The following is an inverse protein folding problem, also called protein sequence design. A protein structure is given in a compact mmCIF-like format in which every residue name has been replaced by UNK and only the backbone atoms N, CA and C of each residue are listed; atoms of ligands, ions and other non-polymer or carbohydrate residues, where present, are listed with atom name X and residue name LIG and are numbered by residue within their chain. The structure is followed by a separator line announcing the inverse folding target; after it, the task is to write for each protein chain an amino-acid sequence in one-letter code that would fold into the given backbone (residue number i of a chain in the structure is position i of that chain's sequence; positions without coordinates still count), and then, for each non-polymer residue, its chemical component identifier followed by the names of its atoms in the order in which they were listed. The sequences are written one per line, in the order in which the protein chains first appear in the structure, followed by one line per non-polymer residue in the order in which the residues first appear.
data_IF_420643686628
#
_entry.id   IF_420643686628
#
_cell.length_a   1.000
_cell.length_b   1.000
_cell.length_c   1.000
_cell.angle_alpha   90.00
_cell.angle_beta   90.00
_cell.angle_gamma   90.00
#
_symmetry.space_group_name_H-M   'P 1'
#
loop_
_entity.id
_entity.type
_entity.pdbx_description
1 polymer ?
#
# COMPACT_ATOMS: atom_id res chain seq x y z
N UNK A 1 -3.81 -15.24 -12.13
CA UNK A 1 -3.41 -14.63 -13.27
C UNK A 1 -1.94 -15.22 -13.66
N UNK A 2 -1.52 -15.12 -14.79
CA UNK A 2 -0.16 -15.31 -15.37
C UNK A 2 0.75 -14.07 -15.63
N UNK A 3 2.39 -14.86 -15.14
CA UNK A 3 3.10 -13.23 -15.49
C UNK A 3 3.41 -13.07 -17.35
N UNK A 4 2.78 -13.66 -17.80
CA UNK A 4 2.39 -13.38 -19.15
C UNK A 4 1.51 -12.41 -19.70
N UNK A 5 0.37 -12.51 -18.99
CA UNK A 5 -0.74 -11.23 -18.77
C UNK A 5 -0.27 -10.09 -18.60
N UNK A 6 0.44 -10.21 -17.10
CA UNK A 6 0.56 -8.74 -16.08
C UNK A 6 1.69 -8.06 -17.23
N UNK A 7 3.09 -8.97 -17.98
CA UNK A 7 3.88 -8.20 -18.72
C UNK A 7 3.08 -7.40 -19.79
N UNK A 8 1.82 -8.42 -20.69
CA UNK A 8 1.40 -7.52 -21.51
C UNK A 8 0.45 -6.36 -21.18
N UNK A 9 -0.32 -6.09 -20.12
CA UNK A 9 -1.05 -5.00 -19.35
C UNK A 9 0.11 -3.97 -18.95
N UNK A 10 1.31 -4.54 -18.80
CA UNK A 10 2.25 -3.66 -18.45
C UNK A 10 2.40 -2.33 -19.37
N UNK A 11 2.64 -3.25 -20.45
CA UNK A 11 3.19 -2.69 -21.75
C UNK A 11 2.07 -1.87 -22.16
N UNK A 12 0.61 -2.26 -22.22
CA UNK A 12 -0.61 -1.19 -22.00
C UNK A 12 -0.60 0.25 -21.12
N UNK A 13 -0.03 -0.21 -20.47
CA UNK A 13 0.02 1.03 -18.86
C UNK A 13 0.94 1.62 -19.00
N UNK A 14 2.46 1.06 -19.67
CA UNK A 14 3.45 2.41 -20.02
C UNK A 14 2.89 3.10 -21.34
N UNK A 15 2.40 2.46 -22.36
CA UNK A 15 1.64 3.34 -23.62
C UNK A 15 0.57 4.61 -22.74
N UNK A 16 0.23 4.25 -21.66
CA UNK A 16 -1.25 5.11 -21.40
C UNK A 16 0.24 6.12 -20.52
N UNK A 17 1.38 5.99 -20.17
CA UNK A 17 1.91 6.41 -19.21
C UNK A 17 2.14 6.43 -17.97
N UNK A 18 2.28 5.18 -17.79
CA UNK A 18 2.28 4.46 -16.00
C UNK A 18 3.56 4.72 -16.12
N UNK A 19 4.18 5.06 -15.03
CA UNK A 19 5.52 5.08 -14.75
C UNK A 19 6.02 3.91 -13.60
N UNK A 20 5.14 3.91 -12.59
CA UNK A 20 5.41 2.71 -11.66
C UNK A 20 4.80 1.66 -11.63
N UNK A 21 5.89 0.63 -11.05
CA UNK A 21 5.24 -0.66 -10.58
C UNK A 21 5.06 -0.82 -8.92
N UNK A 22 4.49 -1.38 -8.40
CA UNK A 22 4.07 -1.62 -7.28
C UNK A 22 3.81 -3.06 -6.89
N UNK A 23 4.13 -4.12 -5.81
CA UNK A 23 3.34 -5.08 -5.29
C UNK A 23 3.21 -5.19 -3.96
N UNK A 24 1.85 -5.55 -4.01
CA UNK A 24 0.63 -5.21 -2.67
C UNK A 24 -0.67 -6.28 -3.06
N UNK A 25 -0.62 -6.49 -1.89
CA UNK A 25 -2.33 -7.52 -1.61
C UNK A 25 -1.72 -8.66 -1.59
N UNK A 26 -2.47 -9.35 -0.54
CA UNK A 26 -2.04 -11.03 0.06
C UNK A 26 -0.42 -10.88 0.51
N UNK A 27 0.21 -11.97 0.86
CA UNK A 27 1.82 -12.05 0.45
C UNK A 27 2.51 -12.44 -0.97
N UNK A 28 3.03 -11.29 -1.68
CA UNK A 28 3.52 -11.22 -2.95
C UNK A 28 4.86 -12.44 -2.75
N UNK A 29 5.59 -12.80 -1.91
CA UNK A 29 6.40 -13.60 -1.42
C UNK A 29 6.22 -15.35 -1.76
N UNK A 30 4.66 -15.47 -2.25
CA UNK A 30 3.93 -16.54 -2.01
C UNK A 30 4.52 -16.98 -3.77
N UNK A 31 4.26 -16.44 -4.44
CA UNK A 31 4.50 -16.23 -5.94
C UNK A 31 5.61 -15.53 -5.96
N UNK A 32 7.09 -16.26 -6.11
CA UNK A 32 8.57 -15.67 -6.04
C UNK A 32 8.97 -15.49 -8.02
N UNK A 33 7.89 -16.10 -8.56
CA UNK A 33 8.38 -16.55 -10.14
C UNK A 33 7.25 -15.09 -10.74
N UNK A 34 6.31 -14.77 -10.26
CA UNK A 34 5.96 -13.91 -10.58
C UNK A 34 6.78 -12.68 -10.22
N UNK A 35 6.70 -12.65 -9.01
CA UNK A 35 7.79 -11.38 -8.45
C UNK A 35 9.61 -11.13 -9.93
N UNK A 36 9.51 -12.11 -9.78
CA UNK A 36 11.00 -12.47 -10.34
C UNK A 36 10.85 -11.61 -12.15
N UNK A 37 9.70 -12.54 -12.88
CA UNK A 37 9.24 -12.14 -14.10
C UNK A 37 8.84 -10.75 -14.58
N UNK A 38 7.96 -10.35 -13.73
CA UNK A 38 7.90 -8.82 -13.24
C UNK A 38 8.74 -7.71 -12.65
N UNK A 39 9.38 -8.22 -11.97
CA UNK A 39 10.79 -7.09 -12.05
C UNK A 39 11.75 -6.89 -13.23
N UNK A 40 11.79 -8.37 -13.86
CA UNK A 40 12.65 -8.26 -14.90
C UNK A 40 12.05 -7.38 -16.19
N UNK A 41 11.07 -7.45 -16.46
CA UNK A 41 10.19 -7.16 -17.75
C UNK A 41 10.10 -5.34 -17.05
N UNK A 42 9.54 -4.92 -15.52
CA UNK A 42 9.83 -3.54 -14.87
C UNK A 42 11.25 -2.75 -15.63
N UNK A 43 12.16 -3.49 -15.23
CA UNK A 43 13.57 -3.01 -15.75
C UNK A 43 13.76 -2.86 -16.94
N UNK A 44 13.59 -3.84 -17.72
CA UNK A 44 13.66 -4.06 -19.60
C UNK A 44 13.03 -2.63 -20.28
N UNK A 45 12.12 -1.88 -19.59
CA UNK A 45 11.28 -0.93 -19.69
C UNK A 45 11.64 0.48 -18.95
N UNK A 46 12.73 0.64 -18.25
CA UNK A 46 12.86 1.70 -17.93
C UNK A 46 12.13 2.45 -17.07
N UNK A 47 10.70 1.07 -16.14
CA UNK A 47 9.80 1.79 -15.46
C UNK A 47 10.62 1.69 -14.16
N UNK A 48 10.16 2.73 -12.83
CA UNK A 48 10.43 2.68 -11.91
C UNK A 48 9.60 1.53 -10.88
N UNK A 49 10.41 1.21 -9.84
CA UNK A 49 9.11 0.33 -8.51
C UNK A 49 9.06 1.33 -7.55
N UNK A 50 8.12 1.64 -7.18
CA UNK A 50 7.39 1.43 -6.00
C UNK A 50 7.08 0.93 -4.71
N UNK A 51 6.61 0.16 -3.79
CA UNK A 51 6.75 -0.71 -2.91
C UNK A 51 6.40 -1.94 -2.99
N UNK A 52 7.38 -2.73 -2.91
CA UNK A 52 7.19 -4.53 -2.14
C UNK A 52 6.50 -4.83 -1.23
N UNK A 53 5.58 -4.52 -1.04
CA UNK A 53 5.04 -5.25 0.49
C UNK A 53 5.01 -6.62 0.46
N UNK A 54 5.02 -6.60 2.02
CA UNK A 54 5.32 -8.10 2.42
C UNK A 54 4.85 -8.30 4.10
N UNK A 55 5.03 -9.41 4.59
CA UNK A 55 4.85 -10.07 6.13
C UNK A 55 5.91 -9.94 6.59
N UNK A 56 6.99 -10.84 5.11
CA UNK A 56 8.27 -11.15 5.77
C UNK A 56 8.28 -12.34 6.38
N UNK A 57 7.40 -12.95 6.54
CA UNK A 57 7.06 -13.94 7.68
C UNK A 57 6.59 -15.23 7.10
N UNK A 58 6.48 -15.39 5.45
CA UNK A 58 6.20 -16.55 4.59
C UNK A 58 7.95 -17.33 4.48
N UNK A 59 8.91 -17.42 4.89
CA UNK A 59 9.55 -17.97 4.52
C UNK A 59 10.07 -19.47 5.91
N UNK A 60 10.18 -20.83 5.42
CA UNK A 60 10.23 -21.93 6.16
C UNK A 60 11.86 -22.02 7.06
N UNK A 61 12.64 -21.50 6.39
CA UNK A 61 14.31 -21.26 6.79
C UNK A 61 14.68 -19.93 6.06
N UNK A 62 16.32 -19.28 6.45
CA UNK A 62 17.17 -18.50 6.39
C UNK A 62 17.56 -18.65 5.13
N UNK A 63 17.66 -19.90 4.63
CA UNK A 63 18.79 -20.55 2.73
C UNK A 63 17.13 -20.19 2.32
N UNK A 64 15.67 -20.65 2.20
CA UNK A 64 15.04 -20.32 1.24
C UNK A 64 14.81 -18.21 1.49
N UNK A 65 14.24 -18.12 2.20
CA UNK A 65 14.33 -16.53 2.68
C UNK A 65 15.86 -16.19 2.04
N UNK A 66 17.11 -16.11 2.35
CA UNK A 66 17.99 -15.42 1.26
C UNK A 66 17.69 -15.81 -0.12
N UNK A 67 17.44 -17.17 -0.86
CA UNK A 67 17.41 -17.58 -2.17
C UNK A 67 16.45 -17.15 -2.76
N UNK A 68 15.12 -16.53 -2.02
CA UNK A 68 14.20 -15.77 -2.48
C UNK A 68 14.36 -14.49 -3.16
N UNK A 69 14.75 -13.89 -1.42
CA UNK A 69 15.36 -12.63 -1.64
C UNK A 69 16.65 -12.28 -2.82
N UNK A 70 17.86 -12.91 -3.07
CA UNK A 70 18.59 -12.79 -3.91
C UNK A 70 18.26 -12.82 -5.48
N UNK A 71 17.11 -13.61 -5.83
CA UNK A 71 16.42 -13.83 -7.30
C UNK A 71 15.15 -12.63 -7.14
N UNK A 72 14.79 -12.11 -6.31
CA UNK A 72 14.17 -10.65 -6.54
C UNK A 72 15.10 -9.34 -7.01
N UNK A 73 16.02 -9.78 -6.04
CA UNK A 73 17.39 -8.51 -6.47
C UNK A 73 18.21 -8.79 -7.73
N UNK A 74 18.22 -9.93 -8.12
CA UNK A 74 18.86 -10.03 -9.32
C UNK A 74 18.29 -10.22 -10.74
N UNK A 75 16.93 -10.15 -10.22
CA UNK A 75 15.95 -9.62 -11.45
C UNK A 75 15.91 -8.53 -11.39
N UNK A 76 16.32 -7.57 -10.58
CA UNK A 76 16.60 -5.95 -10.74
C UNK A 76 15.47 -5.12 -9.95
N UNK A 77 14.63 -5.55 -8.98
CA UNK A 77 14.16 -4.54 -8.05
C UNK A 77 14.82 -3.94 -7.43
N UNK A 78 14.77 -2.56 -7.31
CA UNK A 78 15.48 -2.11 -6.86
C UNK A 78 14.52 -0.50 -5.90
N UNK A 79 12.90 -0.91 -5.91
CA UNK A 79 12.32 -0.42 -5.25
C UNK A 79 12.63 -0.15 -3.85
N UNK A 80 11.00 0.03 -2.77
CA UNK A 80 11.46 0.02 -1.22
C UNK A 80 10.55 -1.29 -0.65
N UNK A 81 11.61 -2.27 0.09
CA UNK A 81 10.54 -2.93 0.57
C UNK A 81 9.57 -2.37 1.71
N UNK A 82 8.62 -3.03 1.32
CA UNK A 82 7.55 -2.33 2.89
C UNK A 82 7.20 -3.32 3.85
N UNK A 83 7.93 -3.35 4.65
CA UNK A 83 7.40 -4.51 5.75
C UNK A 83 6.13 -4.47 6.48
N UNK A 84 5.01 -4.80 6.43
CA UNK A 84 3.98 -4.87 7.14
C UNK A 84 3.98 -5.67 8.09
N UNK A 85 4.54 -4.83 9.33
CA UNK A 85 4.39 -5.41 11.10
C UNK A 85 3.42 -4.32 11.52
N UNK A 86 2.26 -4.81 12.35
CA UNK A 86 1.56 -4.46 13.33
C UNK A 86 0.83 -5.76 13.84
N UNK A 87 0.05 -5.14 14.70
CA UNK A 87 -0.37 -6.21 15.69
C UNK A 87 -1.41 -7.36 15.45
N UNK A 88 -1.68 -7.00 14.23
CA UNK A 88 -3.01 -7.73 13.46
C UNK A 88 -2.00 -9.23 12.47
N UNK A 89 -1.02 -8.81 12.66
CA UNK A 89 -0.29 -9.81 11.63
C UNK A 89 0.81 -10.82 12.58
N UNK A 90 0.92 -10.45 14.15
CA UNK A 90 1.17 -10.79 15.13
C UNK A 90 2.79 -11.65 15.19
N UNK A 91 3.30 -10.97 14.65
CA UNK A 91 4.81 -11.74 14.09
C UNK A 91 5.31 -11.92 15.05
N UNK A 92 6.59 -12.61 15.01
CA UNK A 92 7.90 -12.40 16.06
C UNK A 92 8.66 -11.84 15.71
N UNK A 93 9.31 -10.50 16.81
CA UNK A 93 10.14 -9.34 16.62
C UNK A 93 11.27 -10.38 15.88
N UNK A 94 11.64 -11.66 16.75
CA UNK A 94 12.99 -12.04 15.91
C UNK A 94 12.67 -12.45 14.57
N UNK A 95 12.15 -12.84 13.84
CA UNK A 95 11.61 -12.72 12.72
C UNK A 95 11.94 -11.89 11.40
N UNK A 96 11.46 -10.81 12.14
CA UNK A 96 11.29 -9.69 11.39
C UNK A 96 12.57 -9.12 11.35
N UNK A 97 13.02 -9.20 11.97
CA UNK A 97 15.05 -8.57 12.50
C UNK A 97 15.64 -9.71 11.45
N UNK A 98 15.89 -11.00 11.56
CA UNK A 98 16.01 -11.72 10.70
C UNK A 98 15.81 -11.47 8.99
N UNK A 99 14.74 -11.54 8.84
CA UNK A 99 14.14 -10.99 7.61
C UNK A 99 14.95 -9.70 7.15
N UNK A 100 14.40 -8.26 7.87
CA UNK A 100 15.61 -6.68 7.84
C UNK A 100 16.99 -7.19 7.39
N UNK A 101 17.71 -7.95 8.32
CA UNK A 101 19.11 -8.27 8.42
C UNK A 101 19.50 -8.72 6.84
N UNK A 102 18.62 -9.65 6.64
CA UNK A 102 18.78 -10.88 5.50
C UNK A 102 18.69 -9.63 4.21
N UNK A 103 17.67 -9.14 4.35
CA UNK A 103 17.42 -8.03 2.80
C UNK A 103 18.59 -6.74 3.02
N UNK A 104 18.77 -6.41 3.83
CA UNK A 104 19.92 -5.55 4.21
C UNK A 104 21.60 -6.47 3.51
N UNK A 105 21.42 -7.12 3.85
CA UNK A 105 23.05 -8.23 3.77
C UNK A 105 22.40 -8.23 1.93
N UNK A 106 21.49 -8.42 1.48
CA UNK A 106 21.45 -8.83 -0.03
C UNK A 106 21.39 -7.66 -0.67
N UNK A 107 20.84 -6.56 -0.66
CA UNK A 107 20.55 -5.13 -1.31
C UNK A 107 22.40 -4.75 -0.58
N UNK A 108 23.34 -4.68 0.31
CA UNK A 108 23.98 -4.07 0.36
C UNK A 108 23.42 -2.31 1.25
N UNK A 109 22.82 -2.78 1.58
CA UNK A 109 22.08 -0.99 2.12
C UNK A 109 21.37 -1.53 2.76
N UNK A 110 20.69 -0.80 4.27
CA UNK A 110 20.40 -0.72 4.77
C UNK A 110 18.67 0.31 4.96
N UNK A 111 19.01 1.33 4.53
CA UNK A 111 17.78 1.93 4.00
C UNK A 111 17.07 1.89 2.86
N UNK A 112 16.43 0.57 2.54
CA UNK A 112 15.64 0.29 1.45
C UNK A 112 14.42 -0.52 2.00
N UNK A 113 14.06 -0.28 3.51
CA UNK A 113 12.89 -0.90 3.64
C UNK A 113 12.15 0.23 4.77
N UNK A 114 10.59 0.09 4.39
CA UNK A 114 10.45 0.90 5.18
C UNK A 114 9.13 0.15 6.28
N UNK A 115 9.04 0.61 7.23
CA UNK A 115 7.92 -0.53 8.20
C UNK A 115 6.79 0.28 7.65
N UNK A 116 5.28 -0.61 7.99
CA UNK A 116 3.92 -0.29 7.63
C UNK A 116 3.21 -1.06 9.03
N UNK A 117 2.32 0.15 9.29
CA UNK A 117 1.61 -0.29 10.66
C UNK A 117 0.64 -0.25 10.59
N UNK A 118 -0.72 -0.68 10.82
CA UNK A 118 -2.02 -0.12 11.25
C UNK A 118 -2.07 -0.05 12.52
N UNK A 119 -3.24 1.14 12.62
CA UNK A 119 -3.10 1.09 14.62
C UNK A 119 -4.09 0.47 15.01
N UNK A 120 -3.98 -0.15 16.20
CA UNK A 120 -5.00 -1.30 17.06
C UNK A 120 -5.65 -0.48 18.02
N UNK A 121 -6.55 -1.15 18.64
CA UNK A 121 -7.15 -0.45 19.58
C UNK A 121 -6.29 -0.87 21.19
N UNK A 122 -5.41 -1.95 20.16
CA UNK A 122 -4.04 -2.52 21.70
C UNK A 122 -2.96 -2.76 20.58
N UNK A 123 -2.01 -1.96 20.72
CA UNK A 123 -0.73 -2.02 20.20
C UNK A 123 0.33 -2.71 21.16
N UNK A 124 0.48 -2.89 22.63
CA UNK A 124 1.12 -2.84 23.61
C UNK A 124 2.39 -3.75 22.80
N UNK A 125 1.96 -4.71 22.59
CA UNK A 125 2.74 -5.87 22.13
C UNK A 125 3.75 -5.73 20.76
N UNK A 126 2.73 -5.26 20.09
CA UNK A 126 3.70 -4.84 18.65
C UNK A 126 4.60 -3.64 19.09
N UNK A 127 4.62 -2.63 19.85
CA UNK A 127 5.68 -1.61 20.07
C UNK A 127 6.45 -1.79 20.75
N UNK A 128 6.63 -3.20 21.99
CA UNK A 128 7.63 -3.91 22.46
C UNK A 128 8.11 -4.94 21.64
N UNK A 129 7.43 -5.84 20.67
CA UNK A 129 8.20 -6.22 19.35
C UNK A 129 9.03 -4.76 18.73
N UNK A 130 8.16 -4.08 18.28
CA UNK A 130 9.56 -3.27 17.49
C UNK A 130 10.64 -2.56 18.28
N UNK A 131 10.60 -1.96 19.31
CA UNK A 131 11.71 -2.12 20.43
C UNK A 131 12.60 -2.97 20.74
N UNK A 132 12.03 -4.52 20.34
CA UNK A 132 13.04 -5.41 20.10
C UNK A 132 13.92 -5.61 19.21
N UNK A 133 13.10 -5.56 17.93
CA UNK A 133 13.52 -5.60 16.40
C UNK A 133 14.74 -4.40 16.54
N UNK A 134 14.30 -3.30 16.57
CA UNK A 134 15.33 -1.94 16.64
C UNK A 134 16.71 -2.60 17.18
N UNK A 135 16.72 -3.14 18.51
CA UNK A 135 17.86 -3.25 19.24
C UNK A 135 18.55 -4.94 18.24
N UNK A 136 17.84 -5.66 17.84
CA UNK A 136 18.34 -6.69 17.47
C UNK A 136 19.19 -6.54 16.22
N UNK A 137 18.84 -4.74 15.51
CA UNK A 137 19.17 -4.39 14.70
C UNK A 137 20.58 -3.65 14.49
N UNK A 138 21.03 -3.62 16.15
CA UNK A 138 21.96 -2.47 16.69
C UNK A 138 21.51 -1.27 16.67
N UNK A 139 20.21 -1.22 16.33
CA UNK A 139 19.89 0.43 16.30
C UNK A 139 18.83 0.94 18.13
N UNK A 140 17.97 1.93 17.26
CA UNK A 140 17.09 2.27 18.47
C UNK A 140 15.75 2.66 17.78
N UNK A 141 14.77 2.47 18.57
CA UNK A 141 13.28 3.05 18.01
C UNK A 141 13.82 4.75 18.49
N UNK A 142 13.39 5.38 17.52
CA UNK A 142 12.85 6.68 17.60
C UNK A 142 11.65 7.15 17.86
N UNK A 143 11.25 8.01 18.98
CA UNK A 143 9.57 8.36 18.98
C UNK A 143 9.63 9.70 18.86
N UNK A 144 8.52 10.39 17.98
CA UNK A 144 8.10 11.80 18.42
C UNK A 144 7.40 12.33 19.22
N UNK A 145 7.35 14.01 19.06
CA UNK A 145 6.54 14.54 20.81
C UNK A 145 5.52 13.63 21.12
N UNK A 146 4.60 13.31 20.54
CA UNK A 146 3.59 12.37 20.70
C UNK A 146 3.62 11.18 21.45
N UNK A 147 5.18 10.41 21.26
CA UNK A 147 5.88 9.30 21.73
C UNK A 147 5.03 8.19 20.82
N UNK A 148 4.79 8.46 19.53
CA UNK A 148 4.53 7.49 18.28
C UNK A 148 5.93 7.43 17.23
N UNK A 149 5.74 5.67 17.50
CA UNK A 149 7.08 5.18 16.45
C UNK A 149 7.51 6.38 15.47
N UNK A 150 8.44 7.12 14.89
CA UNK A 150 8.78 7.39 13.85
C UNK A 150 9.81 6.84 12.61
N UNK A 151 10.79 6.44 13.43
CA UNK A 151 11.49 5.35 12.38
C UNK A 151 12.80 4.54 13.70
N UNK A 152 13.76 3.23 13.13
CA UNK A 152 14.54 2.42 13.08
C UNK A 152 16.05 3.13 13.23
N UNK A 153 16.71 3.66 13.84
CA UNK A 153 17.91 4.08 13.25
C UNK A 153 19.05 3.66 14.03
N UNK A 154 20.40 3.65 13.68
CA UNK A 154 21.38 3.23 14.88
C UNK A 154 22.38 4.63 14.28
N UNK A 155 23.68 4.35 15.14
CA UNK A 155 24.30 6.01 15.57
C UNK A 155 25.19 6.62 14.25
N UNK A 156 25.01 4.99 13.46
CA UNK A 156 26.01 5.31 12.34
C UNK A 156 24.98 6.55 11.47
N UNK A 157 23.81 6.40 11.47
CA UNK A 157 22.92 7.43 10.40
C UNK A 157 22.61 8.51 11.53
N UNK A 158 22.00 8.47 12.64
CA UNK A 158 22.02 9.70 13.88
C UNK A 158 23.58 10.96 13.55
N UNK A 159 24.67 10.37 13.76
CA UNK A 159 26.02 11.01 13.38
C UNK A 159 26.20 11.66 12.05
N UNK A 160 25.13 11.24 11.01
CA UNK A 160 25.57 12.03 9.69
C UNK A 160 25.21 13.29 9.56
N UNK A 161 26.11 13.73 8.42
CA UNK A 161 26.06 15.70 7.91
C UNK A 161 25.96 15.14 6.50
N UNK A 162 25.54 16.70 6.37
CA UNK A 162 25.46 16.88 4.52
C UNK A 162 26.44 16.44 3.78
N UNK A 163 27.57 16.49 4.31
CA UNK A 163 28.87 15.58 3.69
C UNK A 163 29.33 14.96 3.44
N UNK A 164 28.82 13.23 4.24
CA UNK A 164 28.40 12.00 3.99
C UNK A 164 28.30 11.37 3.20
N UNK A 165 28.87 10.31 2.30
CA UNK A 165 28.21 9.75 1.39
C UNK A 165 26.61 9.15 1.46
N UNK A 166 25.82 9.10 0.56
CA UNK A 166 24.91 8.75 0.67
C UNK A 166 24.83 7.00 -0.11
N UNK A 167 25.25 6.10 1.21
CA UNK A 167 26.14 4.92 0.39
C UNK A 167 24.87 3.80 1.09
N UNK A 168 23.85 4.15 2.02
CA UNK A 168 22.96 3.38 2.68
C UNK A 168 23.78 2.36 3.81
N UNK A 169 24.75 2.81 4.81
CA UNK A 169 25.47 2.29 5.15
C UNK A 169 24.81 2.30 6.86
N UNK A 170 24.21 3.60 7.15
CA UNK A 170 23.68 3.88 8.10
C UNK A 170 22.12 3.35 8.03
N UNK A 171 21.73 2.58 9.27
CA UNK A 171 20.32 2.06 9.48
C UNK A 171 19.46 3.11 9.61
N UNK A 172 18.33 3.25 8.60
CA UNK A 172 17.50 3.87 8.79
C UNK A 172 16.00 3.42 7.87
N UNK A 173 15.08 2.97 9.24
CA UNK A 173 13.81 2.45 8.97
C UNK A 173 12.86 3.47 9.10
N UNK A 174 12.20 4.12 8.04
CA UNK A 174 10.99 4.76 8.45
C UNK A 174 9.82 3.97 8.81
N UNK A 175 9.18 4.50 10.16
CA UNK A 175 7.93 3.96 10.37
C UNK A 175 6.29 4.48 10.05
N UNK A 176 5.79 4.06 9.20
CA UNK A 176 4.86 4.73 8.86
C UNK A 176 3.51 3.93 9.72
N UNK A 177 2.62 4.75 10.55
CA UNK A 177 1.74 4.26 11.03
C UNK A 177 0.29 4.98 10.49
N UNK A 178 -0.77 4.09 9.98
CA UNK A 178 -1.78 4.40 9.60
C UNK A 178 -3.33 4.00 10.52
N UNK A 179 -4.18 4.57 10.22
CA UNK A 179 -5.48 4.71 10.99
C UNK A 179 -6.16 3.38 10.08
N UNK A 180 -6.59 2.29 10.85
CA UNK A 180 -7.44 1.31 10.26
C UNK A 180 -8.53 1.90 9.43
N UNK A 181 -9.02 0.98 8.45
CA UNK A 181 -9.98 1.46 7.63
C UNK A 181 -11.04 1.02 7.82
N UNK A 182 -12.52 0.61 8.30
CA UNK A 182 -13.57 0.24 9.04
C UNK A 182 -14.23 -0.43 7.54
N UNK A 183 -14.52 -1.91 7.70
CA UNK A 183 -15.75 -2.28 6.70
C UNK A 183 -17.16 -1.73 6.91
N UNK A 184 -18.14 -1.64 6.23
CA UNK A 184 -19.57 -1.16 6.55
C UNK A 184 -20.31 -2.24 7.43
N UNK A 185 -19.51 -3.65 7.72
CA UNK A 185 -20.39 -4.35 8.45
C UNK A 185 -20.23 -3.98 9.91
N UNK A 186 -18.81 -3.29 10.30
CA UNK A 186 -18.49 -2.98 11.70
C UNK A 186 -19.33 -1.48 11.49
N UNK A 187 -19.73 -0.91 11.15
CA UNK A 187 -20.92 0.08 11.42
C UNK A 187 -20.27 1.42 12.20
N UNK A 188 -19.13 1.83 11.79
CA UNK A 188 -18.18 2.74 12.27
C UNK A 188 -18.52 4.44 12.28
N UNK A 189 -19.60 4.62 12.24
CA UNK A 189 -20.54 6.29 11.90
C UNK A 189 -20.25 7.19 13.68
N UNK A 190 -19.40 6.51 14.58
CA UNK A 190 -19.34 7.22 15.58
C UNK A 190 -18.22 8.40 15.90
N UNK A 191 -17.35 8.96 14.58
CA UNK A 191 -16.71 9.73 14.76
C UNK A 191 -17.60 11.52 15.11
N UNK A 192 -16.86 12.25 15.33
CA UNK A 192 -17.39 13.71 16.01
C UNK A 192 -17.27 14.43 14.50
N UNK A 193 -16.32 14.14 13.67
CA UNK A 193 -16.16 14.65 12.50
C UNK A 193 -16.33 14.38 11.18
N UNK A 194 -16.87 14.82 9.76
CA UNK A 194 -16.42 13.81 9.35
C UNK A 194 -14.96 13.77 8.15
N UNK A 195 -14.63 13.18 7.35
CA UNK A 195 -13.12 13.33 6.49
C UNK A 195 -12.90 14.11 6.05
N UNK A 196 -11.79 14.57 5.31
CA UNK A 196 -11.56 15.78 4.59
C UNK A 196 -10.88 14.85 3.28
N UNK A 197 -11.76 15.33 2.41
CA UNK A 197 -11.36 15.05 0.85
C UNK A 197 -9.69 15.29 0.57
N UNK A 198 -9.08 14.39 0.47
CA UNK A 198 -7.77 13.84 -0.01
C UNK A 198 -7.42 13.93 -1.35
N UNK A 199 -8.64 14.21 -2.35
CA UNK A 199 -8.32 14.07 -4.12
C UNK A 199 -7.13 13.05 -4.31
N UNK A 200 -7.99 11.63 -4.26
CA UNK A 200 -6.66 10.92 -5.13
C UNK A 200 -6.53 11.67 -6.48
N UNK A 201 -5.40 11.60 -6.74
CA UNK A 201 -4.68 12.64 -7.76
C UNK A 201 -5.72 12.01 -9.25
N UNK A 202 -6.70 11.55 -9.45
CA UNK A 202 -7.46 10.99 -10.51
C UNK A 202 -7.59 9.82 -10.79
N UNK A 203 -8.53 9.22 -11.68
CA UNK A 203 -8.53 7.52 -12.01
C UNK A 203 -7.19 7.41 -13.18
N UNK A 204 -6.39 6.25 -13.24
CA UNK A 204 -5.18 6.19 -13.85
C UNK A 204 -3.99 6.69 -12.95
N UNK A 205 -3.73 6.93 -11.80
CA UNK A 205 -2.76 7.46 -10.96
C UNK A 205 -2.75 5.98 -10.32
N UNK A 206 -3.33 5.16 -10.14
CA UNK A 206 -3.60 4.05 -9.80
C UNK A 206 -4.40 2.99 -10.82
N UNK A 207 -3.60 1.70 -11.10
CA UNK A 207 -4.47 0.30 -11.41
C UNK A 207 -3.95 -0.39 -10.50
N UNK A 208 -5.02 -0.94 -9.67
CA UNK A 208 -4.88 -1.93 -8.19
C UNK A 208 -5.47 -3.20 -9.33
N UNK A 209 -4.12 -4.32 -9.68
CA UNK A 209 -4.79 -5.48 -10.23
C UNK A 209 -4.80 -6.75 -9.14
N UNK A 210 -6.00 -7.13 -9.02
CA UNK A 210 -6.33 -8.34 -8.32
C UNK A 210 -5.80 -9.53 -8.75
N UNK A 211 -5.88 -10.81 -7.88
CA UNK A 211 -5.01 -12.16 -8.32
C UNK A 211 -6.30 -12.32 -9.87
N UNK A 212 -7.18 -12.19 -9.92
CA UNK A 212 -8.31 -13.10 -10.73
C UNK A 212 -8.57 -12.06 -12.34
N UNK A 213 -7.45 -11.46 -12.01
CA UNK A 213 -7.30 -10.01 -13.23
C UNK A 213 -8.17 -8.95 -13.06
N UNK A 214 -9.45 -9.16 -12.39
CA UNK A 214 -10.10 -7.80 -11.91
C UNK A 214 -9.07 -6.34 -11.87
N UNK A 215 -9.46 -5.05 -12.38
CA UNK A 215 -8.59 -4.09 -12.53
C UNK A 215 -9.47 -2.84 -11.80
N UNK A 216 -8.88 -2.53 -10.66
CA UNK A 216 -9.49 -1.33 -10.15
C UNK A 216 -8.92 0.10 -10.12
N UNK A 217 -9.59 1.37 -9.93
CA UNK A 217 -8.80 2.78 -9.86
C UNK A 217 -8.37 2.83 -8.61
N UNK A 218 -8.66 2.14 -7.80
CA UNK A 218 -8.46 2.58 -6.36
C UNK A 218 -7.35 1.74 -5.48
N UNK A 219 -6.39 2.68 -4.79
CA UNK A 219 -5.29 1.92 -3.97
C UNK A 219 -5.89 1.89 -2.53
N UNK A 220 -7.17 2.55 -1.79
CA UNK A 220 -7.62 2.52 -0.57
C UNK A 220 -8.60 0.84 -0.54
N UNK A 221 -9.28 0.90 0.67
CA UNK A 221 -10.29 -0.61 1.32
C UNK A 221 -11.16 -0.66 0.45
N UNK A 222 -11.65 0.02 -0.41
CA UNK A 222 -12.81 0.00 -1.14
C UNK A 222 -12.68 -0.71 -2.74
N UNK A 223 -11.32 -0.99 -2.85
CA UNK A 223 -11.01 -1.50 -4.09
C UNK A 223 -11.10 -2.77 -4.91
N UNK A 224 -11.59 -3.67 -3.90
CA UNK A 224 -12.09 -4.75 -4.50
C UNK A 224 -14.02 -4.38 -4.73
N UNK A 225 -14.25 -3.15 -4.41
CA UNK A 225 -16.01 -3.53 -4.82
C UNK A 225 -15.87 -3.07 -6.20
N UNK A 226 -17.16 -4.00 -6.90
CA UNK A 226 -17.39 -4.17 -7.97
C UNK A 226 -17.33 -2.72 -8.80
N UNK A 227 -18.15 -1.61 -8.04
CA UNK A 227 -18.68 -0.05 -8.42
C UNK A 227 -16.89 0.46 -9.10
N UNK A 228 -16.20 0.30 -8.53
CA UNK A 228 -14.40 0.68 -8.47
C UNK A 228 -13.86 -0.41 -9.89
N UNK A 229 -14.23 -1.42 -10.03
CA UNK A 229 -13.34 -2.31 -10.95
C UNK A 229 -13.76 -1.33 -12.25
N UNK A 230 -12.81 -1.55 -13.07
CA UNK A 230 -13.07 -0.27 -14.72
C UNK A 230 -12.64 -1.30 -15.50
N UNK A 231 -12.36 -2.57 -15.47
CA UNK A 231 -12.00 -3.90 -16.39
C UNK A 231 -11.21 -4.77 -15.92
N UNK A 232 -10.48 -5.39 -16.75
CA UNK A 232 -9.25 -6.52 -16.44
C UNK A 232 -8.21 -6.02 -17.31
N UNK A 233 -7.27 -7.44 -16.82
CA UNK A 233 -5.75 -6.79 -17.32
C UNK A 233 -5.88 -7.23 -18.87
N UNK A 234 -6.54 -7.59 -19.15
CA UNK A 234 -6.48 -7.87 -20.81
C UNK A 234 -6.97 -6.79 -21.51
N UNK A 235 -7.75 -5.57 -20.55
CA UNK A 235 -8.00 -4.45 -21.18
C UNK A 235 -6.54 -3.59 -21.83
N UNK A 236 -6.71 -3.16 -22.26
CA UNK A 236 -6.19 -1.78 -22.98
C UNK A 236 -6.31 -0.13 -21.80
N UNK A 237 -4.90 0.24 -21.61
CA UNK A 237 -5.11 1.58 -20.98
C UNK A 237 -6.22 2.42 -21.37
N UNK A 238 -6.72 2.46 -22.40
CA UNK A 238 -7.38 3.69 -23.02
C UNK A 238 -9.05 2.91 -22.79
N UNK A 239 -8.73 1.72 -22.51
CA UNK A 239 -10.33 0.88 -22.73
C UNK A 239 -10.77 1.08 -21.01
N UNK A 240 -9.62 0.94 -19.84
CA UNK A 240 -10.06 1.04 -18.55
C UNK A 240 -10.14 2.89 -18.85
N UNK A 241 -9.62 3.54 -19.06
CA UNK A 241 -9.45 5.06 -18.96
C UNK A 241 -10.64 5.25 -19.04
N UNK A 242 -11.38 5.01 -20.65
CA UNK A 242 -12.90 5.26 -20.86
C UNK A 242 -14.23 4.54 -20.01
N UNK A 243 -13.51 3.54 -19.37
CA UNK A 243 -14.29 2.53 -18.26
C UNK A 243 -14.23 3.74 -17.12
N UNK A 244 -13.24 4.31 -16.46
CA UNK A 244 -13.37 4.91 -15.64
C UNK A 244 -14.06 6.25 -15.68
N UNK A 245 -13.72 6.67 -17.04
CA UNK A 245 -14.31 8.20 -17.61
C UNK A 245 -15.98 8.05 -17.42
N UNK A 246 -16.42 6.84 -17.89
CA UNK A 246 -17.75 6.60 -17.97
C UNK A 246 -18.45 5.90 -16.37
N UNK A 247 -18.04 5.49 -15.48
CA UNK A 247 -18.27 5.25 -14.26
C UNK A 247 -18.33 6.37 -13.59
N UNK A 248 -19.70 6.62 -12.85
CA UNK A 248 -20.15 7.82 -11.77
C UNK A 248 -19.48 7.56 -10.76
N UNK A 249 -19.31 6.45 -10.42
CA UNK A 249 -18.69 6.03 -8.87
C UNK A 249 -17.39 6.29 -8.94
N UNK A 250 -16.63 6.39 -9.78
CA UNK A 250 -15.36 7.09 -10.05
C UNK A 250 -15.02 7.96 -10.17
N UNK A 251 -16.31 9.12 -11.08
CA UNK A 251 -16.19 10.57 -11.39
C UNK A 251 -16.25 10.98 -9.86
N UNK A 252 -17.47 10.67 -9.45
CA UNK A 252 -18.29 11.38 -7.86
C UNK A 252 -17.16 11.14 -6.56
N UNK A 253 -16.01 10.35 -7.14
CA UNK A 253 -14.73 10.40 -5.82
C UNK A 253 -13.50 11.52 -6.47
N UNK A 254 -13.20 11.24 -7.87
CA UNK A 254 -12.16 11.78 -8.32
C UNK A 254 -12.18 13.65 -8.82
N UNK A 255 -13.47 13.43 -9.64
CA UNK A 255 -14.14 14.75 -9.92
C UNK A 255 -14.71 15.54 -9.20
N UNK A 256 -15.50 14.85 -8.18
CA UNK A 256 -16.29 16.18 -7.47
C UNK A 256 -15.90 15.86 -5.97
N UNK A 257 -15.82 14.97 -5.29
CA UNK A 257 -15.08 14.47 -3.89
C UNK A 257 -16.03 14.24 -3.35
N UNK A 258 -15.67 13.31 -2.73
CA UNK A 258 -16.82 12.82 -1.54
C UNK A 258 -17.69 13.55 -0.24
N UNK A 259 -16.51 14.43 0.44
CA UNK A 259 -17.18 15.17 0.85
C UNK A 259 -18.17 15.74 0.12
N UNK A 260 -18.22 16.59 -1.00
CA UNK A 260 -18.99 17.25 -1.86
C UNK A 260 -20.52 16.83 -2.05
N UNK A 261 -20.19 15.39 -2.58
CA UNK A 261 -20.81 14.13 -2.55
C UNK A 261 -22.05 14.25 -1.06
N UNK A 262 -20.97 13.78 -0.51
CA UNK A 262 -21.94 14.18 0.94
C UNK A 262 -23.34 15.25 1.22
N UNK A 263 -22.32 16.28 0.95
CA UNK A 263 -23.17 17.44 1.09
C UNK A 263 -24.36 17.49 0.87
N UNK A 264 -24.22 17.25 -0.60
CA UNK A 264 -25.32 17.23 -1.98
C UNK A 264 -26.78 16.31 -1.48
N UNK A 265 -25.73 14.62 -1.00
CA UNK A 265 -27.41 13.67 -0.48
C UNK A 265 -28.05 14.35 0.75
N UNK A 266 -27.18 14.73 1.72
CA UNK A 266 -27.94 15.48 2.95
C UNK A 266 -28.87 16.44 2.50
N UNK A 267 -28.33 17.64 1.40
CA UNK A 267 -29.32 18.58 0.82
C UNK A 267 -30.36 17.96 0.39
N UNK A 268 -30.30 16.72 -0.79
CA UNK A 268 -31.58 16.13 -0.94
C UNK A 268 -32.61 15.49 0.11
N UNK A 269 -32.13 15.11 1.09
CA UNK A 269 -32.59 14.64 2.19
C UNK A 269 -32.34 13.11 2.35
N UNK A 270 -31.09 13.01 2.17
CA UNK A 270 -30.99 11.32 2.69
C UNK A 270 -30.09 11.76 4.41
N UNK A 271 -30.56 10.62 5.01
CA UNK A 271 -29.77 10.87 6.39
C UNK A 271 -28.55 9.34 6.59
N UNK A 272 -28.13 9.92 6.73
CA UNK A 272 -26.52 9.08 7.10
C UNK A 272 -26.97 8.09 8.94
N UNK A 273 -26.32 7.07 8.95
CA UNK A 273 -26.34 6.55 10.76
C UNK A 273 -25.86 7.64 11.23
N UNK A 274 -24.30 8.24 11.19
CA UNK A 274 -23.75 9.45 11.89
C UNK A 274 -22.41 9.65 10.65
N UNK A 275 -21.56 10.05 11.32
CA UNK A 275 -20.20 10.68 10.81
C UNK A 275 -19.50 9.76 10.71
N UNK A 276 -18.77 9.68 10.08
CA UNK A 276 -17.19 9.07 9.75
C UNK A 276 -15.91 9.78 9.26
N UNK A 277 -14.46 9.86 10.18
CA UNK A 277 -12.99 10.61 9.55
C UNK A 277 -12.38 9.57 8.84
N UNK A 278 -13.64 8.40 8.30
CA UNK A 278 -12.61 7.13 7.11
C UNK A 278 -13.18 7.48 5.76
N UNK A 279 -12.82 8.18 4.66
CA UNK A 279 -13.14 8.37 3.65
C UNK A 279 -13.35 7.10 3.11
N UNK A 280 -12.08 6.48 2.95
CA UNK A 280 -12.54 4.75 2.68
C UNK A 280 -13.69 3.82 3.15
N UNK A 281 -14.06 3.82 4.23
CA UNK A 281 -15.49 3.51 5.14
C UNK A 281 -16.36 4.05 4.03
N UNK A 282 -16.70 5.62 3.87
CA UNK A 282 -17.63 6.40 3.29
C UNK A 282 -17.59 5.66 1.92
N UNK A 283 -16.75 5.78 1.43
CA UNK A 283 -17.37 5.37 0.19
C UNK A 283 -17.34 3.91 -0.02
N UNK A 284 -17.01 2.73 0.56
CA UNK A 284 -17.28 1.28 0.60
C UNK A 284 -18.76 1.32 1.46
N UNK A 285 -18.89 1.99 2.13
CA UNK A 285 -20.44 2.30 2.16
C UNK A 285 -21.22 2.83 1.10
N UNK A 286 -20.93 3.69 0.17
CA UNK A 286 -21.56 3.68 -0.69
C UNK A 286 -21.98 3.04 -1.50
N UNK A 287 -20.51 1.97 -2.16
CA UNK A 287 -20.40 1.16 -2.96
C UNK A 287 -21.40 0.15 -2.42
N UNK A 288 -21.75 -0.39 -0.95
CA UNK A 288 -22.16 -1.31 -0.81
C UNK A 288 -23.92 -0.95 -1.26
N UNK A 289 -24.14 -0.04 -0.16
CA UNK A 289 -25.35 0.52 -0.49
C UNK A 289 -26.09 1.00 -1.92
N UNK A 290 -25.64 0.78 -2.79
CA UNK A 290 -25.98 1.33 -4.08
C UNK A 290 -26.36 2.58 -3.94
N UNK A 291 -26.36 3.47 -2.98
CA UNK A 291 -26.64 5.25 -3.22
C UNK A 291 -26.19 5.50 -4.53
N UNK A 292 -26.88 5.72 -5.82
CA UNK A 292 -26.28 6.11 -6.92
C UNK A 292 -25.81 7.62 -6.28
N UNK A 293 -24.85 8.09 -7.33
CA UNK A 293 -24.15 9.38 -7.55
C UNK A 293 -25.37 10.43 -8.26
N UNK A 294 -26.38 9.93 -8.82
CA UNK A 294 -27.36 10.48 -9.83
C UNK A 294 -28.66 11.07 -9.08
N UNK A 295 -28.74 10.39 -7.52
CA UNK A 295 -29.60 11.59 -6.60
C UNK A 295 -29.53 12.52 -6.55
N UNK A 296 -28.87 13.44 -7.15
CA UNK A 296 -28.11 15.16 -6.86
C UNK A 296 -28.37 15.45 -8.24
N UNK A 297 -28.95 15.33 -9.61
CA UNK A 297 -29.05 16.35 -10.37
C UNK A 297 -30.59 16.24 -10.32
N UNK A 298 -31.28 17.03 -9.36
CA UNK A 298 -32.61 17.37 -9.21
C UNK A 298 -32.84 18.47 -8.29
#
# INVERSE_FOLDING_TARGET
MSSSDAIAFLDSCEAGGIQRVGFSGGEPFLRPDFLVALSGATMERGLYFDRLMTNGDWWSDETGLRSTLDSVRDAGFDGMIGLSYDAYHGQSPKRAAVFLATVFDVWGRKDVVELLSVRSPDDSDFLRGLDAVAAALGGRLERGDDGEPVRILDDTYAERTEADPDDGSGLVIPVIRSPRSSSVAEGVWESPRWFRDDFCEGPGNVFYVHPDGSVAVCCGFANESPQLIVGSISDSWDVLMANAAGSEHVRARYETGLGTLRERMEASGIRFPGKTADICFFCDYLCTTGLPPETIEK
#
